data_IF_350344775288
#
_entry.id   IF_350344775288
#
_cell.length_a   1.000
_cell.length_b   1.000
_cell.length_c   1.000
_cell.angle_alpha   90.00
_cell.angle_beta   90.00
_cell.angle_gamma   90.00
#
_symmetry.space_group_name_H-M   'P 1'
#
loop_
_entity.id
_entity.type
_entity.pdbx_description
1 polymer ?
#
# COMPACT_ATOMS: atom_id res chain seq x y z
N UNK A 1 5.23 27.26 6.92
CA UNK A 1 6.43 26.81 7.41
C UNK A 1 6.46 25.53 6.31
N UNK A 2 7.98 25.25 6.04
CA UNK A 2 8.42 24.48 4.62
C UNK A 2 8.33 22.64 5.41
N UNK A 3 7.86 22.14 5.35
CA UNK A 3 7.79 20.73 5.60
C UNK A 3 8.44 19.82 4.53
N UNK A 4 9.15 18.85 5.03
CA UNK A 4 9.79 18.12 4.14
C UNK A 4 8.81 16.21 4.36
N UNK A 5 8.20 16.08 3.16
CA UNK A 5 7.29 14.67 3.22
C UNK A 5 7.68 13.36 2.64
N UNK A 6 7.70 12.37 3.61
CA UNK A 6 8.25 11.42 2.73
C UNK A 6 7.03 10.36 2.81
N UNK A 7 6.63 9.78 1.45
CA UNK A 7 5.29 9.48 0.90
C UNK A 7 5.89 7.98 0.19
N UNK A 8 4.61 7.25 0.68
CA UNK A 8 5.01 5.58 -0.58
C UNK A 8 3.89 5.48 -0.74
N UNK A 9 3.40 5.02 -2.03
CA UNK A 9 2.02 5.13 -2.44
C UNK A 9 2.22 3.66 -3.66
N UNK A 10 1.13 3.19 -3.02
CA UNK A 10 1.04 2.08 -4.23
C UNK A 10 -0.43 2.03 -5.13
N UNK A 11 -0.16 1.56 -6.17
CA UNK A 11 -1.78 1.72 -6.99
C UNK A 11 -1.79 0.46 -8.01
N UNK A 12 -3.12 0.05 -7.77
CA UNK A 12 -3.77 -1.16 -8.40
C UNK A 12 -3.02 -2.31 -7.24
N UNK A 13 -3.01 -2.24 -6.30
CA UNK A 13 -2.16 -3.22 -5.39
C UNK A 13 -3.17 -3.51 -4.24
N UNK A 14 -2.90 -5.11 -4.37
CA UNK A 14 -3.50 -5.97 -3.30
C UNK A 14 -2.71 -6.32 -1.62
N UNK A 15 -3.19 -6.36 -0.86
CA UNK A 15 -2.42 -6.12 0.74
C UNK A 15 -2.84 -7.48 1.08
N UNK A 16 -1.94 -8.54 1.07
CA UNK A 16 -2.33 -10.17 1.72
C UNK A 16 -0.94 -10.22 3.03
N UNK A 17 -1.98 -10.03 4.15
CA UNK A 17 -1.35 -9.97 5.69
C UNK A 17 -0.91 -11.72 5.66
N UNK A 18 -1.69 -12.24 5.20
CA UNK A 18 -1.22 -14.19 5.04
C UNK A 18 0.14 -13.88 4.76
N UNK A 19 0.64 -13.36 4.17
CA UNK A 19 2.53 -13.81 3.35
C UNK A 19 3.05 -12.28 3.29
N UNK A 20 2.36 -11.45 4.53
CA UNK A 20 2.97 -10.33 4.81
C UNK A 20 4.09 -9.38 3.54
N UNK A 21 2.50 -9.29 2.59
CA UNK A 21 3.34 -8.49 1.33
C UNK A 21 2.30 -7.77 0.41
N UNK A 22 2.72 -6.37 -0.13
CA UNK A 22 1.62 -5.90 -1.10
C UNK A 22 2.21 -6.24 -2.48
N UNK A 23 1.42 -6.72 -2.83
CA UNK A 23 1.67 -7.38 -4.16
C UNK A 23 0.61 -5.81 -5.55
N UNK A 24 2.01 -5.54 -6.21
CA UNK A 24 1.14 -3.97 -7.36
C UNK A 24 1.26 -4.43 -8.86
N UNK A 25 0.20 -4.66 -9.10
CA UNK A 25 -0.24 -5.07 -10.13
C UNK A 25 -0.01 -3.61 -11.50
N UNK A 26 0.89 -4.22 -12.49
CA UNK A 26 1.33 -3.14 -13.72
C UNK A 26 0.73 -4.32 -14.69
N UNK A 27 0.57 -3.48 -16.01
CA UNK A 27 -0.16 -4.39 -17.16
C UNK A 27 0.78 -5.20 -17.87
N UNK A 28 2.12 -5.58 -17.24
CA UNK A 28 2.74 -6.50 -17.93
C UNK A 28 3.79 -7.45 -16.32
N UNK A 29 3.52 -6.46 -15.43
CA UNK A 29 4.29 -6.85 -14.11
C UNK A 29 4.16 -7.36 -13.17
N UNK A 30 4.15 -8.13 -12.20
CA UNK A 30 3.74 -8.10 -10.57
C UNK A 30 4.97 -7.58 -9.97
N UNK A 31 5.00 -6.72 -8.86
CA UNK A 31 5.89 -6.37 -8.27
C UNK A 31 5.36 -6.69 -6.63
N UNK A 32 6.37 -7.02 -5.73
CA UNK A 32 6.57 -8.27 -4.30
C UNK A 32 6.54 -7.08 -3.61
N UNK A 33 6.41 -6.49 -2.52
CA UNK A 33 6.84 -6.14 -1.56
C UNK A 33 6.12 -6.80 -0.30
N UNK A 34 7.42 -6.18 0.46
CA UNK A 34 7.43 -7.04 1.96
C UNK A 34 6.47 -5.52 2.99
N UNK A 35 5.20 -6.13 3.12
CA UNK A 35 4.53 -5.33 4.00
C UNK A 35 5.12 -5.09 5.21
N UNK A 36 5.87 -5.64 6.03
CA UNK A 36 6.50 -5.39 7.24
C UNK A 36 7.50 -4.14 6.99
N UNK A 37 8.53 -4.36 6.16
CA UNK A 37 9.40 -3.52 5.25
C UNK A 37 8.99 -2.01 5.17
N UNK A 38 7.97 -2.09 4.52
CA UNK A 38 7.47 -0.90 4.09
C UNK A 38 6.92 -0.44 5.26
N UNK A 39 5.98 -0.35 6.24
CA UNK A 39 5.94 0.02 7.70
C UNK A 39 6.82 0.23 8.30
N UNK A 40 8.05 -0.29 8.84
CA UNK A 40 9.30 -0.33 9.23
C UNK A 40 9.77 1.05 8.98
N UNK A 41 9.82 1.68 7.56
CA UNK A 41 10.36 2.89 7.07
C UNK A 41 9.70 4.13 7.94
N UNK A 42 8.40 3.54 8.43
CA UNK A 42 7.57 5.03 9.35
C UNK A 42 7.49 4.29 10.80
N UNK A 43 8.41 3.37 11.23
CA UNK A 43 8.26 2.77 12.74
C UNK A 43 8.25 4.32 13.62
N UNK A 44 7.90 4.47 15.05
CA UNK A 44 8.13 5.60 15.73
C UNK A 44 7.89 7.26 15.42
N UNK A 45 7.12 7.09 14.06
CA UNK A 45 6.94 8.27 13.56
C UNK A 45 5.04 8.55 13.65
N UNK A 46 4.69 9.74 13.83
CA UNK A 46 3.65 10.26 12.92
C UNK A 46 2.93 10.15 11.99
N UNK A 47 1.99 9.32 11.17
CA UNK A 47 1.63 9.43 9.95
C UNK A 47 0.11 9.05 9.64
N UNK A 48 -0.08 10.08 8.29
CA UNK A 48 -1.51 9.60 7.99
C UNK A 48 -1.35 8.30 7.04
N UNK A 49 -1.97 7.53 7.35
CA UNK A 49 -2.64 6.13 6.48
C UNK A 49 -3.65 6.24 5.67
N UNK A 50 -3.59 5.88 4.33
CA UNK A 50 -5.06 6.31 3.99
C UNK A 50 -4.84 4.20 2.72
N UNK A 51 -5.96 3.73 3.42
CA UNK A 51 -6.63 2.91 2.05
C UNK A 51 -7.50 3.52 1.61
N UNK A 52 -7.83 2.95 0.46
CA UNK A 52 -9.01 2.91 -0.47
C UNK A 52 -9.22 2.35 -1.54
N UNK A 53 -9.88 1.76 -1.33
CA UNK A 53 -10.54 0.63 -2.17
C UNK A 53 -11.87 1.04 -2.98
N UNK A 54 -11.52 0.82 -4.47
CA UNK A 54 -12.12 1.21 -5.51
C UNK A 54 -13.31 0.03 -6.25
N UNK A 55 -14.60 -0.20 -6.13
CA UNK A 55 -15.03 -2.16 -6.13
C UNK A 55 -16.12 -0.95 -6.80
N UNK A 56 -16.63 -2.08 -8.08
CA UNK A 56 -17.78 -1.58 -8.60
C UNK A 56 -19.05 -1.84 -7.48
N UNK A 57 -20.05 -1.59 -8.03
CA UNK A 57 -21.34 -1.48 -7.07
C UNK A 57 -21.70 -2.49 -7.61
N UNK A 58 -22.52 -3.37 -6.70
CA UNK A 58 -22.98 -5.00 -6.89
C UNK A 58 -21.80 -6.02 -7.33
N UNK A 59 -20.51 -6.03 -6.92
CA UNK A 59 -19.64 -7.13 -6.96
C UNK A 59 -20.16 -7.45 -5.10
N UNK A 60 -20.26 -8.34 -5.03
CA UNK A 60 -20.80 -8.76 -3.36
C UNK A 60 -19.58 -10.16 -3.87
N UNK A 61 -18.55 -10.12 -3.27
CA UNK A 61 -17.29 -11.38 -3.58
C UNK A 61 -17.79 -12.52 -2.99
#
# INVERSE_FOLDING_TARGET
MAQITNSISFKNAIIDLENNQIIELNKDTEQQYSLSEVFSRFQDKYVSLTIKENSELGFEG
#
